data_IF_419966693190
#
_entry.id   IF_419966693190
#
_cell.length_a   1.000
_cell.length_b   1.000
_cell.length_c   1.000
_cell.angle_alpha   90.00
_cell.angle_beta   90.00
_cell.angle_gamma   90.00
#
_symmetry.space_group_name_H-M   'P 1'
#
loop_
_entity.id
_entity.type
_entity.pdbx_description
1 polymer ?
2 non-polymer ?
3 non-polymer ?
4 non-polymer ?
5 water ?
#
# COMPACT_ATOMS: atom_id res chain seq x y z
N UNK A 8 -24.03 19.96 7.74
CA UNK A 8 -22.80 19.31 7.20
C UNK A 8 -21.58 20.23 7.34
N UNK A 9 -20.40 19.64 7.40
CA UNK A 9 -19.15 20.40 7.52
C UNK A 9 -18.96 21.36 6.35
N UNK A 10 -18.60 22.60 6.66
CA UNK A 10 -18.40 23.60 5.63
C UNK A 10 -16.93 24.00 5.47
N UNK A 11 -16.14 23.79 6.52
CA UNK A 11 -14.75 24.18 6.47
C UNK A 11 -13.82 23.40 7.40
N UNK A 12 -12.56 23.26 6.99
CA UNK A 12 -11.52 22.65 7.81
C UNK A 12 -10.64 23.88 8.08
N UNK A 13 -10.42 24.22 9.34
CA UNK A 13 -9.60 25.38 9.67
C UNK A 13 -8.32 25.04 10.42
N UNK A 14 -7.39 26.00 10.43
CA UNK A 14 -6.13 25.85 11.14
C UNK A 14 -5.35 24.61 10.72
N UNK A 15 -5.30 24.38 9.42
CA UNK A 15 -4.61 23.21 8.88
C UNK A 15 -3.20 23.51 8.40
N UNK A 16 -2.28 22.60 8.69
CA UNK A 16 -0.92 22.71 8.19
C UNK A 16 -0.93 21.77 6.99
N UNK A 17 -0.12 22.09 5.97
CA UNK A 17 -0.05 21.27 4.76
C UNK A 17 1.43 20.95 4.51
N UNK A 18 1.75 19.71 4.11
CA UNK A 18 3.15 19.37 3.84
C UNK A 18 3.77 20.31 2.81
N UNK A 19 5.01 20.71 3.05
CA UNK A 19 5.70 21.58 2.11
C UNK A 19 5.24 23.03 2.06
N UNK A 20 4.23 23.37 2.85
CA UNK A 20 3.72 24.74 2.87
C UNK A 20 3.98 25.40 4.22
N UNK A 21 4.11 26.72 4.22
CA UNK A 21 4.32 27.46 5.45
C UNK A 21 2.96 27.89 5.98
N UNK A 22 2.89 28.16 7.28
CA UNK A 22 1.67 28.65 7.89
C UNK A 22 0.45 27.74 7.98
N UNK A 23 -0.69 28.39 8.21
CA UNK A 23 -1.97 27.70 8.35
C UNK A 23 -2.89 27.95 7.16
N UNK A 24 -3.79 27.00 6.93
CA UNK A 24 -4.71 27.04 5.81
C UNK A 24 -6.13 26.64 6.15
N UNK A 25 -7.06 27.18 5.37
CA UNK A 25 -8.48 26.90 5.53
C UNK A 25 -8.93 26.17 4.26
N UNK A 26 -9.67 25.06 4.44
CA UNK A 26 -10.15 24.28 3.31
C UNK A 26 -11.67 24.36 3.30
N UNK A 27 -12.21 25.05 2.29
CA UNK A 27 -13.65 25.23 2.16
C UNK A 27 -14.29 24.03 1.46
N UNK A 28 -15.38 23.54 2.02
CA UNK A 28 -16.09 22.39 1.49
C UNK A 28 -17.49 22.74 0.99
N UNK A 29 -17.86 22.14 -0.13
CA UNK A 29 -19.18 22.37 -0.71
C UNK A 29 -19.61 21.17 -1.54
N UNK A 30 -20.81 20.67 -1.27
CA UNK A 30 -21.35 19.53 -2.01
C UNK A 30 -20.44 18.30 -2.02
N UNK A 31 -19.80 18.03 -0.89
CA UNK A 31 -18.92 16.86 -0.78
C UNK A 31 -17.57 17.01 -1.44
N UNK A 32 -17.26 18.21 -1.93
CA UNK A 32 -16.00 18.49 -2.59
C UNK A 32 -15.27 19.64 -1.94
N UNK A 33 -14.02 19.84 -2.32
CA UNK A 33 -13.22 20.95 -1.82
C UNK A 33 -13.48 22.09 -2.81
N UNK A 34 -14.06 23.18 -2.32
CA UNK A 34 -14.36 24.31 -3.19
C UNK A 34 -13.21 25.30 -3.32
N UNK A 35 -12.43 25.48 -2.26
CA UNK A 35 -11.32 26.40 -2.29
C UNK A 35 -10.40 26.18 -1.10
N UNK A 36 -9.15 26.61 -1.26
CA UNK A 36 -8.14 26.49 -0.21
C UNK A 36 -7.51 27.87 -0.07
N UNK A 37 -7.60 28.44 1.13
CA UNK A 37 -7.06 29.78 1.38
C UNK A 37 -6.11 29.83 2.57
N UNK A 38 -5.04 30.58 2.43
CA UNK A 38 -4.08 30.72 3.52
C UNK A 38 -4.66 31.61 4.62
N UNK A 39 -4.25 31.33 5.85
CA UNK A 39 -4.68 32.12 7.01
C UNK A 39 -3.42 32.87 7.45
N UNK A 40 -3.60 34.02 8.11
CA UNK A 40 -2.46 34.77 8.60
C UNK A 40 -2.35 34.61 10.11
N UNK A 41 -3.26 33.79 10.66
CA UNK A 41 -3.27 33.52 12.08
C UNK A 41 -4.23 32.41 12.39
N UNK A 42 -4.47 32.14 13.68
CA UNK A 42 -5.39 31.09 14.10
C UNK A 42 -6.85 31.55 13.99
N UNK A 43 -7.67 30.74 13.34
CA UNK A 43 -9.09 31.05 13.14
C UNK A 43 -9.92 30.51 14.29
N UNK A 44 -11.03 31.20 14.62
CA UNK A 44 -11.88 30.72 15.70
C UNK A 44 -12.73 29.56 15.21
N UNK A 45 -13.06 28.65 16.11
CA UNK A 45 -13.90 27.52 15.76
C UNK A 45 -15.33 28.04 15.67
N UNK A 46 -16.22 27.24 15.12
CA UNK A 46 -17.63 27.60 14.98
C UNK A 46 -18.35 26.37 14.46
N UNK A 47 -19.67 26.35 14.53
CA UNK A 47 -20.43 25.21 14.06
C UNK A 47 -20.18 25.01 12.56
N UNK A 48 -20.04 23.75 12.15
CA UNK A 48 -19.80 23.38 10.77
C UNK A 48 -18.34 23.52 10.36
N UNK A 49 -17.48 23.84 11.31
CA UNK A 49 -16.05 23.97 11.06
C UNK A 49 -15.31 22.88 11.84
N UNK A 50 -14.47 22.12 11.16
CA UNK A 50 -13.69 21.09 11.83
C UNK A 50 -12.33 21.73 12.06
N UNK A 51 -11.94 21.82 13.32
CA UNK A 51 -10.67 22.45 13.68
C UNK A 51 -9.52 21.46 13.68
N UNK A 52 -8.59 21.64 12.74
CA UNK A 52 -7.42 20.77 12.64
C UNK A 52 -6.44 21.11 13.77
N UNK A 53 -6.69 22.21 14.48
CA UNK A 53 -5.88 22.63 15.61
C UNK A 53 -4.38 22.68 15.34
N UNK A 54 -4.04 23.18 14.16
CA UNK A 54 -2.66 23.33 13.71
C UNK A 54 -1.98 21.98 13.49
N UNK A 55 -2.81 20.97 13.26
CA UNK A 55 -2.33 19.64 12.96
C UNK A 55 -2.17 19.57 11.45
N UNK A 56 -1.68 18.44 10.96
CA UNK A 56 -1.41 18.26 9.54
C UNK A 56 -2.59 17.66 8.80
N UNK A 57 -2.97 18.28 7.68
CA UNK A 57 -4.07 17.78 6.86
C UNK A 57 -3.49 17.26 5.57
N UNK A 58 -3.81 16.00 5.27
CA UNK A 58 -3.32 15.34 4.07
C UNK A 58 -4.41 14.50 3.43
N UNK A 59 -4.23 14.15 2.15
CA UNK A 59 -5.25 13.31 1.52
C UNK A 59 -5.13 11.97 2.29
N UNK A 60 -6.11 11.07 2.15
CA UNK A 60 -6.07 9.80 2.88
C UNK A 60 -4.87 8.89 2.69
N UNK A 61 -4.56 8.13 3.75
CA UNK A 61 -3.50 7.14 3.60
C UNK A 61 -4.02 6.11 2.58
N UNK A 62 -3.08 5.45 1.94
CA UNK A 62 -3.37 4.46 0.91
C UNK A 62 -2.65 3.17 1.25
N UNK A 63 -3.30 2.03 1.01
CA UNK A 63 -2.66 0.71 1.18
C UNK A 63 -2.56 0.17 -0.25
N UNK A 64 -1.40 0.30 -0.90
CA UNK A 64 -1.22 -0.17 -2.26
C UNK A 64 -1.03 -1.68 -2.44
N UNK A 65 -0.82 -2.40 -1.34
CA UNK A 65 -0.57 -3.84 -1.45
C UNK A 65 -0.91 -4.60 -0.18
N UNK A 66 -2.03 -5.32 -0.18
CA UNK A 66 -2.40 -6.14 0.97
C UNK A 66 -3.11 -7.38 0.47
N UNK A 67 -3.13 -8.42 1.29
CA UNK A 67 -3.83 -9.66 0.94
C UNK A 67 -5.00 -9.84 1.91
N UNK A 68 -6.18 -9.35 1.52
CA UNK A 68 -7.36 -9.47 2.38
C UNK A 68 -7.97 -10.86 2.37
N UNK A 69 -7.61 -11.71 1.42
CA UNK A 69 -8.17 -13.06 1.42
C UNK A 69 -7.43 -13.96 2.40
N UNK A 70 -6.20 -13.58 2.74
CA UNK A 70 -5.38 -14.36 3.66
C UNK A 70 -5.30 -13.75 5.07
N UNK A 71 -5.74 -12.50 5.21
CA UNK A 71 -5.63 -11.82 6.51
C UNK A 71 -6.33 -12.54 7.66
N UNK A 72 -5.70 -12.49 8.83
CA UNK A 72 -6.21 -13.10 10.04
C UNK A 72 -6.14 -14.64 10.05
N UNK A 73 -5.33 -15.25 9.18
CA UNK A 73 -5.24 -16.73 9.15
C UNK A 73 -3.92 -17.33 9.62
N UNK A 74 -3.00 -16.52 10.15
CA UNK A 74 -1.72 -17.06 10.60
C UNK A 74 -1.90 -18.23 11.56
N UNK A 75 -1.16 -19.31 11.31
CA UNK A 75 -1.24 -20.49 12.15
C UNK A 75 -2.33 -21.47 11.79
N UNK A 76 -3.12 -21.16 10.76
CA UNK A 76 -4.23 -22.04 10.35
C UNK A 76 -4.01 -22.70 8.99
N UNK A 77 -3.85 -24.04 8.95
CA UNK A 77 -3.85 -24.97 10.08
C UNK A 77 -2.46 -25.13 10.70
N UNK A 78 -1.45 -24.56 10.04
CA UNK A 78 -0.07 -24.65 10.52
C UNK A 78 0.66 -23.32 10.38
N UNK A 79 1.74 -23.15 11.15
CA UNK A 79 2.54 -21.94 11.10
C UNK A 79 3.69 -22.05 10.10
N UNK A 80 4.08 -20.91 9.54
CA UNK A 80 5.19 -20.81 8.60
C UNK A 80 6.43 -20.80 9.50
N UNK A 81 7.03 -21.97 9.70
CA UNK A 81 8.18 -22.11 10.58
C UNK A 81 9.46 -21.45 10.10
N UNK A 82 9.75 -21.56 8.81
CA UNK A 82 10.99 -21.00 8.27
C UNK A 82 10.96 -19.49 8.05
N UNK A 83 9.76 -18.92 8.03
CA UNK A 83 9.63 -17.49 7.80
C UNK A 83 10.05 -17.11 6.39
N UNK A 84 9.76 -17.97 5.42
CA UNK A 84 10.11 -17.71 4.02
C UNK A 84 8.87 -17.57 3.14
N UNK A 85 9.07 -16.95 1.98
CA UNK A 85 7.98 -16.78 1.01
C UNK A 85 7.46 -18.13 0.56
N UNK A 86 8.39 -19.04 0.29
CA UNK A 86 8.08 -20.37 -0.21
C UNK A 86 7.28 -21.21 0.78
N UNK A 87 7.66 -21.24 2.04
CA UNK A 87 6.86 -22.02 2.99
C UNK A 87 5.53 -21.31 3.20
N UNK A 88 5.55 -19.98 3.11
CA UNK A 88 4.31 -19.22 3.28
C UNK A 88 3.26 -19.64 2.26
N UNK A 89 3.69 -19.82 1.01
CA UNK A 89 2.77 -20.24 -0.06
C UNK A 89 2.24 -21.66 0.21
N UNK A 90 3.09 -22.53 0.77
CA UNK A 90 2.66 -23.89 1.09
C UNK A 90 1.63 -23.89 2.22
N UNK A 91 1.87 -23.07 3.25
CA UNK A 91 0.95 -22.97 4.38
C UNK A 91 -0.37 -22.35 3.91
N UNK A 92 -0.28 -21.36 3.01
CA UNK A 92 -1.49 -20.74 2.47
C UNK A 92 -2.29 -21.76 1.66
N UNK A 93 -1.60 -22.61 0.89
CA UNK A 93 -2.29 -23.62 0.09
C UNK A 93 -3.17 -24.49 0.99
N UNK A 94 -2.65 -24.83 2.18
CA UNK A 94 -3.41 -25.64 3.12
C UNK A 94 -4.66 -24.90 3.60
N UNK A 95 -4.53 -23.60 3.83
CA UNK A 95 -5.66 -22.78 4.28
C UNK A 95 -6.64 -22.50 3.15
N UNK A 96 -6.12 -22.33 1.93
CA UNK A 96 -6.96 -22.04 0.78
C UNK A 96 -7.96 -23.19 0.52
N UNK A 97 -7.56 -24.41 0.84
CA UNK A 97 -8.43 -25.56 0.65
C UNK A 97 -9.60 -25.56 1.63
N UNK A 98 -9.53 -24.73 2.67
CA UNK A 98 -10.57 -24.65 3.69
C UNK A 98 -11.43 -23.40 3.60
N UNK A 99 -11.22 -22.59 2.57
CA UNK A 99 -11.98 -21.36 2.43
C UNK A 99 -13.47 -21.51 2.23
N UNK A 100 -14.21 -20.55 2.80
CA UNK A 100 -15.65 -20.47 2.59
C UNK A 100 -15.92 -19.00 2.35
N UNK A 101 -17.02 -18.74 1.65
CA UNK A 101 -17.45 -17.40 1.31
C UNK A 101 -17.51 -16.48 2.53
N UNK A 102 -18.27 -16.90 3.54
CA UNK A 102 -18.43 -16.09 4.75
C UNK A 102 -17.13 -15.90 5.52
N UNK A 103 -16.28 -16.92 5.51
CA UNK A 103 -14.96 -16.90 6.17
C UNK A 103 -14.14 -15.73 5.61
N UNK A 104 -14.06 -15.68 4.28
CA UNK A 104 -13.30 -14.62 3.62
C UNK A 104 -13.89 -13.23 3.89
N UNK A 105 -15.21 -13.09 3.78
CA UNK A 105 -15.82 -11.78 4.01
C UNK A 105 -15.61 -11.27 5.43
N UNK A 106 -15.74 -12.16 6.40
CA UNK A 106 -15.59 -11.75 7.79
C UNK A 106 -14.17 -11.28 8.11
N UNK A 107 -13.17 -12.05 7.67
CA UNK A 107 -11.77 -11.67 7.93
C UNK A 107 -11.37 -10.40 7.16
N UNK A 108 -11.79 -10.29 5.90
CA UNK A 108 -11.48 -9.10 5.10
C UNK A 108 -12.08 -7.86 5.78
N UNK A 109 -13.34 -7.96 6.20
CA UNK A 109 -13.99 -6.84 6.87
C UNK A 109 -13.32 -6.46 8.19
N UNK A 110 -12.79 -7.43 8.92
CA UNK A 110 -12.11 -7.14 10.19
C UNK A 110 -10.89 -6.22 9.94
N UNK A 111 -10.08 -6.58 8.95
CA UNK A 111 -8.92 -5.77 8.62
C UNK A 111 -9.33 -4.44 7.98
N UNK A 112 -10.37 -4.44 7.15
CA UNK A 112 -10.82 -3.19 6.54
C UNK A 112 -11.26 -2.19 7.61
N UNK A 113 -11.90 -2.66 8.68
CA UNK A 113 -12.31 -1.74 9.73
C UNK A 113 -11.08 -1.10 10.40
N UNK A 114 -10.02 -1.88 10.59
CA UNK A 114 -8.79 -1.33 11.17
C UNK A 114 -8.24 -0.27 10.21
N UNK A 115 -8.34 -0.54 8.91
CA UNK A 115 -7.85 0.42 7.92
C UNK A 115 -8.67 1.72 7.95
N UNK A 116 -10.00 1.62 8.05
CA UNK A 116 -10.83 2.82 8.13
C UNK A 116 -10.42 3.64 9.36
N UNK A 117 -10.22 2.96 10.48
CA UNK A 117 -9.82 3.59 11.73
C UNK A 117 -8.46 4.28 11.58
N UNK A 118 -7.63 3.75 10.69
CA UNK A 118 -6.29 4.29 10.43
C UNK A 118 -6.21 5.27 9.27
N UNK A 119 -7.36 5.83 8.89
CA UNK A 119 -7.42 6.83 7.85
C UNK A 119 -7.09 6.40 6.42
N UNK A 120 -7.24 5.10 6.15
CA UNK A 120 -6.96 4.55 4.84
C UNK A 120 -8.28 4.48 4.05
N UNK A 121 -8.36 5.23 2.95
CA UNK A 121 -9.57 5.27 2.13
C UNK A 121 -9.42 4.62 0.75
N UNK A 122 -8.22 4.14 0.45
CA UNK A 122 -7.91 3.49 -0.83
C UNK A 122 -7.08 2.25 -0.53
N UNK A 123 -7.53 1.10 -0.99
CA UNK A 123 -6.85 -0.17 -0.74
C UNK A 123 -6.81 -1.03 -1.99
N UNK A 124 -5.65 -1.62 -2.27
CA UNK A 124 -5.50 -2.55 -3.38
C UNK A 124 -5.19 -3.90 -2.74
N UNK A 125 -6.12 -4.84 -2.87
CA UNK A 125 -5.92 -6.17 -2.32
C UNK A 125 -5.68 -7.17 -3.43
N UNK A 126 -4.68 -8.02 -3.22
CA UNK A 126 -4.42 -9.11 -4.16
C UNK A 126 -5.35 -10.22 -3.65
N UNK A 127 -5.84 -11.05 -4.57
CA UNK A 127 -6.71 -12.18 -4.21
C UNK A 127 -6.20 -13.35 -5.02
N UNK A 128 -5.88 -14.45 -4.34
CA UNK A 128 -5.36 -15.64 -5.02
C UNK A 128 -6.41 -16.26 -5.94
N UNK A 129 -6.11 -16.31 -7.25
CA UNK A 129 -7.01 -16.90 -8.23
C UNK A 129 -6.48 -18.23 -8.80
N UNK A 130 -5.53 -18.84 -8.08
CA UNK A 130 -5.03 -20.16 -8.46
C UNK A 130 -5.95 -21.07 -7.65
N UNK A 131 -7.21 -21.09 -8.07
CA UNK A 131 -8.25 -21.84 -7.37
C UNK A 131 -9.44 -21.93 -8.31
N UNK A 132 -9.73 -23.12 -8.79
CA UNK A 132 -10.84 -23.31 -9.72
C UNK A 132 -12.19 -22.83 -9.19
N UNK A 133 -12.37 -22.83 -7.87
CA UNK A 133 -13.62 -22.39 -7.29
C UNK A 133 -13.73 -20.88 -7.15
N UNK A 134 -12.59 -20.18 -7.24
CA UNK A 134 -12.52 -18.72 -7.09
C UNK A 134 -13.32 -18.26 -5.88
N UNK A 135 -13.26 -19.03 -4.80
CA UNK A 135 -14.01 -18.73 -3.60
C UNK A 135 -13.73 -17.34 -3.01
N UNK A 136 -12.46 -17.04 -2.77
CA UNK A 136 -12.10 -15.75 -2.20
C UNK A 136 -12.43 -14.58 -3.11
N UNK A 137 -12.24 -14.76 -4.42
CA UNK A 137 -12.56 -13.68 -5.34
C UNK A 137 -14.04 -13.31 -5.30
N UNK A 138 -14.91 -14.32 -5.32
CA UNK A 138 -16.35 -14.05 -5.28
C UNK A 138 -16.73 -13.32 -3.99
N UNK A 139 -16.13 -13.72 -2.88
CA UNK A 139 -16.39 -13.06 -1.61
C UNK A 139 -15.88 -11.62 -1.64
N UNK A 140 -14.66 -11.41 -2.14
CA UNK A 140 -14.07 -10.07 -2.19
C UNK A 140 -14.83 -9.10 -3.08
N UNK A 141 -15.43 -9.60 -4.15
CA UNK A 141 -16.20 -8.72 -5.04
C UNK A 141 -17.42 -8.18 -4.30
N UNK A 142 -17.97 -8.97 -3.38
CA UNK A 142 -19.10 -8.49 -2.57
C UNK A 142 -18.57 -7.48 -1.52
N UNK A 143 -17.45 -7.80 -0.89
CA UNK A 143 -16.85 -6.90 0.10
C UNK A 143 -16.56 -5.53 -0.54
N UNK A 144 -16.06 -5.53 -1.78
CA UNK A 144 -15.77 -4.29 -2.48
C UNK A 144 -17.01 -3.38 -2.53
N UNK A 145 -18.16 -3.96 -2.84
CA UNK A 145 -19.40 -3.18 -2.92
C UNK A 145 -19.84 -2.73 -1.53
N UNK A 146 -19.73 -3.61 -0.56
CA UNK A 146 -20.15 -3.30 0.80
C UNK A 146 -19.33 -2.21 1.48
N UNK A 147 -18.01 -2.18 1.22
CA UNK A 147 -17.15 -1.21 1.88
C UNK A 147 -17.03 0.11 1.12
N UNK A 148 -17.59 0.18 -0.08
CA UNK A 148 -17.50 1.37 -0.92
C UNK A 148 -17.76 2.73 -0.27
N UNK A 149 -18.71 2.83 0.69
CA UNK A 149 -18.93 4.15 1.29
C UNK A 149 -17.71 4.67 2.06
N UNK A 150 -16.81 3.77 2.45
CA UNK A 150 -15.64 4.12 3.26
C UNK A 150 -14.28 3.93 2.60
N UNK A 151 -14.17 2.93 1.73
CA UNK A 151 -12.91 2.61 1.07
C UNK A 151 -13.14 2.23 -0.38
N UNK A 152 -12.33 2.77 -1.27
CA UNK A 152 -12.38 2.39 -2.68
C UNK A 152 -11.39 1.22 -2.76
N UNK A 153 -11.92 0.01 -2.90
CA UNK A 153 -11.11 -1.21 -2.96
C UNK A 153 -10.86 -1.70 -4.36
N UNK A 154 -9.58 -1.88 -4.72
CA UNK A 154 -9.20 -2.44 -6.01
C UNK A 154 -8.84 -3.90 -5.75
N UNK A 155 -9.23 -4.78 -6.66
CA UNK A 155 -8.94 -6.20 -6.53
C UNK A 155 -7.98 -6.66 -7.64
N UNK A 156 -6.86 -7.25 -7.23
CA UNK A 156 -5.91 -7.80 -8.18
C UNK A 156 -6.15 -9.31 -8.29
N UNK A 157 -6.32 -9.79 -9.52
CA UNK A 157 -6.46 -11.23 -9.76
C UNK A 157 -5.01 -11.73 -9.72
N UNK A 158 -4.64 -12.31 -8.58
CA UNK A 158 -3.27 -12.76 -8.31
C UNK A 158 -3.11 -14.27 -8.47
N UNK A 159 -2.43 -14.72 -9.53
CA UNK A 159 -2.24 -16.17 -9.74
C UNK A 159 -1.06 -16.64 -8.89
N UNK A 160 -1.33 -16.79 -7.59
CA UNK A 160 -0.33 -17.14 -6.59
C UNK A 160 0.58 -18.31 -6.92
N UNK A 161 0.05 -19.32 -7.60
CA UNK A 161 0.87 -20.50 -7.92
C UNK A 161 1.38 -20.52 -9.37
N UNK A 162 1.31 -19.35 -10.01
CA UNK A 162 1.78 -19.21 -11.37
C UNK A 162 0.68 -19.25 -12.42
N UNK A 163 0.99 -18.68 -13.58
CA UNK A 163 0.05 -18.66 -14.70
C UNK A 163 0.29 -19.90 -15.55
N UNK A 164 1.54 -20.14 -15.92
CA UNK A 164 1.87 -21.30 -16.74
C UNK A 164 2.20 -22.55 -15.93
N UNK A 165 2.46 -22.37 -14.63
CA UNK A 165 2.86 -23.49 -13.77
C UNK A 165 1.76 -24.08 -12.92
N UNK A 166 0.52 -23.62 -13.11
CA UNK A 166 -0.63 -24.11 -12.35
C UNK A 166 -1.69 -24.56 -13.36
N UNK A 167 -2.40 -25.66 -13.08
CA UNK A 167 -3.44 -26.13 -14.02
C UNK A 167 -4.49 -25.07 -14.33
N UNK A 168 -4.67 -24.81 -15.63
CA UNK A 168 -5.63 -23.81 -16.10
C UNK A 168 -5.39 -22.42 -15.53
N UNK A 169 -4.14 -22.14 -15.16
CA UNK A 169 -3.81 -20.83 -14.59
C UNK A 169 -4.22 -19.65 -15.45
N UNK A 170 -3.94 -19.69 -16.75
CA UNK A 170 -4.29 -18.55 -17.60
C UNK A 170 -5.80 -18.40 -17.73
N UNK A 171 -6.51 -19.52 -17.89
CA UNK A 171 -7.97 -19.45 -18.01
C UNK A 171 -8.60 -18.88 -16.74
N UNK A 172 -8.09 -19.29 -15.57
CA UNK A 172 -8.62 -18.79 -14.31
C UNK A 172 -8.32 -17.30 -14.12
N UNK A 173 -7.14 -16.87 -14.57
CA UNK A 173 -6.77 -15.46 -14.47
C UNK A 173 -7.76 -14.63 -15.31
N UNK A 174 -8.03 -15.08 -16.53
CA UNK A 174 -8.97 -14.37 -17.39
C UNK A 174 -10.39 -14.41 -16.83
N UNK A 175 -10.78 -15.56 -16.26
CA UNK A 175 -12.12 -15.67 -15.67
C UNK A 175 -12.25 -14.63 -14.55
N UNK A 176 -11.19 -14.45 -13.75
CA UNK A 176 -11.22 -13.46 -12.67
C UNK A 176 -11.44 -12.06 -13.23
N UNK A 177 -10.84 -11.75 -14.38
CA UNK A 177 -11.04 -10.43 -14.98
C UNK A 177 -12.47 -10.32 -15.50
N UNK A 178 -13.00 -11.39 -16.08
CA UNK A 178 -14.38 -11.35 -16.58
C UNK A 178 -15.38 -11.17 -15.43
N UNK A 179 -15.01 -11.60 -14.23
CA UNK A 179 -15.87 -11.43 -13.06
C UNK A 179 -15.73 -10.04 -12.44
N UNK A 180 -14.76 -9.25 -12.91
CA UNK A 180 -14.63 -7.90 -12.41
C UNK A 180 -13.34 -7.48 -11.71
N UNK A 181 -12.33 -8.34 -11.62
CA UNK A 181 -11.09 -7.90 -10.97
C UNK A 181 -10.54 -6.68 -11.71
N UNK A 182 -10.06 -5.70 -10.94
CA UNK A 182 -9.55 -4.43 -11.48
C UNK A 182 -8.15 -4.46 -12.03
N UNK A 183 -7.36 -5.40 -11.54
CA UNK A 183 -5.94 -5.45 -11.88
C UNK A 183 -5.51 -6.86 -12.21
N UNK A 184 -4.60 -7.00 -13.17
CA UNK A 184 -4.06 -8.31 -13.56
C UNK A 184 -2.75 -8.53 -12.81
N UNK A 185 -2.62 -9.66 -12.11
CA UNK A 185 -1.38 -9.97 -11.41
C UNK A 185 -0.58 -11.06 -12.10
N UNK A 186 0.62 -11.32 -11.57
CA UNK A 186 1.53 -12.35 -12.07
C UNK A 186 2.58 -12.57 -10.99
N UNK A 187 3.38 -13.62 -11.14
CA UNK A 187 4.44 -13.95 -10.17
C UNK A 187 5.51 -14.74 -10.95
N UNK A 188 6.21 -14.04 -11.87
CA UNK A 188 7.22 -14.71 -12.69
C UNK A 188 8.32 -15.52 -12.03
N UNK A 189 8.83 -15.07 -10.89
CA UNK A 189 9.88 -15.80 -10.19
C UNK A 189 9.40 -17.11 -9.56
N UNK A 190 8.09 -17.32 -9.50
CA UNK A 190 7.56 -18.56 -8.92
C UNK A 190 7.23 -19.57 -10.03
N UNK A 191 7.26 -19.14 -11.29
CA UNK A 191 7.00 -20.06 -12.40
C UNK A 191 8.16 -21.08 -12.44
N UNK A 192 7.89 -22.26 -13.00
CA UNK A 192 8.89 -23.32 -13.07
C UNK A 192 10.20 -22.94 -13.75
N UNK A 193 10.14 -22.12 -14.79
CA UNK A 193 11.34 -21.74 -15.53
C UNK A 193 11.35 -20.26 -15.86
N UNK A 194 12.54 -19.75 -16.16
CA UNK A 194 12.71 -18.36 -16.54
C UNK A 194 11.86 -18.08 -17.78
N UNK A 195 11.82 -19.03 -18.71
CA UNK A 195 11.03 -18.86 -19.94
C UNK A 195 9.54 -18.74 -19.61
N UNK A 196 9.04 -19.56 -18.70
CA UNK A 196 7.63 -19.44 -18.29
C UNK A 196 7.42 -18.06 -17.62
N UNK A 197 8.42 -17.60 -16.87
CA UNK A 197 8.30 -16.30 -16.22
C UNK A 197 8.13 -15.18 -17.25
N UNK A 198 8.99 -15.17 -18.26
CA UNK A 198 8.90 -14.13 -19.28
C UNK A 198 7.58 -14.26 -20.07
N UNK A 199 7.24 -15.48 -20.48
CA UNK A 199 6.00 -15.70 -21.22
C UNK A 199 4.77 -15.27 -20.42
N UNK A 200 4.79 -15.54 -19.12
CA UNK A 200 3.66 -15.18 -18.27
C UNK A 200 3.41 -13.67 -18.30
N UNK A 201 4.48 -12.89 -18.45
CA UNK A 201 4.33 -11.44 -18.49
C UNK A 201 3.71 -10.99 -19.82
N UNK A 202 4.08 -11.63 -20.92
CA UNK A 202 3.44 -11.28 -22.19
C UNK A 202 1.93 -11.56 -22.07
N UNK A 203 1.56 -12.69 -21.46
CA UNK A 203 0.15 -13.03 -21.30
C UNK A 203 -0.58 -12.04 -20.38
N UNK A 204 0.09 -11.59 -19.32
CA UNK A 204 -0.47 -10.63 -18.38
C UNK A 204 -0.76 -9.31 -19.09
N UNK A 205 0.21 -8.81 -19.86
CA UNK A 205 0.00 -7.57 -20.57
C UNK A 205 -1.09 -7.70 -21.64
N UNK A 206 -1.14 -8.83 -22.33
CA UNK A 206 -2.18 -9.02 -23.34
C UNK A 206 -3.58 -8.97 -22.68
N UNK A 207 -3.72 -9.59 -21.52
CA UNK A 207 -5.01 -9.57 -20.82
C UNK A 207 -5.36 -8.15 -20.36
N UNK A 208 -4.37 -7.41 -19.85
CA UNK A 208 -4.62 -6.05 -19.39
C UNK A 208 -5.07 -5.14 -20.54
N UNK A 209 -4.52 -5.36 -21.74
CA UNK A 209 -4.92 -4.54 -22.88
C UNK A 209 -6.28 -5.01 -23.41
N UNK A 210 -6.55 -6.30 -23.37
CA UNK A 210 -7.83 -6.83 -23.84
C UNK A 210 -9.01 -6.34 -23.00
N UNK A 211 -8.82 -6.25 -21.69
CA UNK A 211 -9.88 -5.83 -20.77
C UNK A 211 -9.76 -4.41 -20.23
N UNK A 212 -8.73 -3.67 -20.65
CA UNK A 212 -8.46 -2.31 -20.15
C UNK A 212 -8.37 -2.31 -18.62
N UNK A 213 -7.42 -3.09 -18.10
CA UNK A 213 -7.22 -3.17 -16.65
C UNK A 213 -5.81 -2.77 -16.30
N UNK A 214 -5.57 -2.54 -15.01
CA UNK A 214 -4.23 -2.19 -14.54
C UNK A 214 -3.44 -3.49 -14.36
N UNK A 215 -2.14 -3.36 -14.10
CA UNK A 215 -1.25 -4.50 -13.88
C UNK A 215 -0.46 -4.30 -12.59
N UNK A 216 -0.35 -5.35 -11.79
CA UNK A 216 0.46 -5.29 -10.57
C UNK A 216 1.08 -6.68 -10.40
N UNK A 217 2.37 -6.76 -10.70
CA UNK A 217 3.11 -8.01 -10.66
C UNK A 217 3.90 -8.23 -9.37
N UNK A 218 3.77 -9.42 -8.76
CA UNK A 218 4.64 -9.76 -7.60
C UNK A 218 5.91 -10.08 -8.39
N UNK A 219 6.85 -9.14 -8.37
CA UNK A 219 8.01 -9.19 -9.24
C UNK A 219 9.37 -9.39 -8.57
N UNK A 220 10.02 -10.51 -8.86
CA UNK A 220 11.35 -10.81 -8.31
C UNK A 220 11.37 -10.72 -6.77
N UNK A 221 10.37 -11.33 -6.11
CA UNK A 221 10.34 -11.33 -4.64
C UNK A 221 11.19 -12.54 -4.20
N UNK A 222 12.50 -12.39 -4.32
CA UNK A 222 13.42 -13.48 -4.06
C UNK A 222 14.85 -12.94 -4.02
N UNK A 223 15.68 -13.49 -3.13
CA UNK A 223 17.07 -13.05 -3.03
C UNK A 223 17.91 -13.79 -4.08
N UNK A 224 17.57 -13.58 -5.34
CA UNK A 224 18.26 -14.22 -6.47
C UNK A 224 18.74 -13.09 -7.39
N UNK A 225 20.05 -12.89 -7.47
CA UNK A 225 20.62 -11.83 -8.29
C UNK A 225 20.33 -12.01 -9.79
N UNK A 226 19.85 -13.19 -10.18
CA UNK A 226 19.52 -13.48 -11.58
C UNK A 226 18.02 -13.30 -11.86
N UNK A 227 17.23 -12.92 -10.85
CA UNK A 227 15.79 -12.73 -11.06
C UNK A 227 15.63 -11.29 -11.56
N UNK A 228 15.43 -11.15 -12.87
CA UNK A 228 15.34 -9.85 -13.54
C UNK A 228 14.06 -9.66 -14.33
N UNK A 229 12.97 -10.20 -13.83
CA UNK A 229 11.70 -10.06 -14.54
C UNK A 229 11.24 -8.61 -14.61
N UNK A 230 11.72 -7.77 -13.69
CA UNK A 230 11.37 -6.36 -13.72
C UNK A 230 11.71 -5.69 -15.06
N UNK A 231 12.79 -6.10 -15.73
CA UNK A 231 13.11 -5.44 -17.01
C UNK A 231 12.05 -5.75 -18.07
N UNK A 232 11.45 -6.94 -18.01
CA UNK A 232 10.39 -7.28 -18.96
C UNK A 232 9.12 -6.48 -18.63
N UNK A 233 8.79 -6.36 -17.35
CA UNK A 233 7.61 -5.58 -16.95
C UNK A 233 7.75 -4.15 -17.47
N UNK A 234 8.91 -3.55 -17.24
CA UNK A 234 9.13 -2.17 -17.68
C UNK A 234 9.17 -2.02 -19.21
N UNK A 235 9.83 -2.96 -19.90
CA UNK A 235 9.92 -2.89 -21.35
C UNK A 235 8.56 -3.06 -22.03
N UNK A 236 7.74 -4.00 -21.53
CA UNK A 236 6.42 -4.20 -22.12
C UNK A 236 5.55 -2.98 -21.87
N UNK A 237 5.68 -2.37 -20.69
CA UNK A 237 4.89 -1.18 -20.38
C UNK A 237 5.30 -0.05 -21.33
N UNK A 238 6.61 0.10 -21.54
CA UNK A 238 7.09 1.16 -22.42
C UNK A 238 6.61 0.94 -23.85
N UNK A 239 6.69 -0.31 -24.33
CA UNK A 239 6.26 -0.64 -25.67
C UNK A 239 4.78 -0.32 -25.91
N UNK A 240 3.95 -0.63 -24.92
CA UNK A 240 2.51 -0.40 -25.00
C UNK A 240 2.10 1.01 -24.58
N UNK A 241 3.06 1.83 -24.14
CA UNK A 241 2.78 3.18 -23.69
C UNK A 241 1.78 3.18 -22.55
N UNK A 242 1.96 2.30 -21.58
CA UNK A 242 1.01 2.20 -20.48
C UNK A 242 1.64 2.19 -19.10
N UNK A 243 2.81 2.80 -18.95
CA UNK A 243 3.49 2.79 -17.67
C UNK A 243 2.66 3.18 -16.45
N UNK A 244 1.84 4.22 -16.58
CA UNK A 244 1.01 4.69 -15.47
C UNK A 244 0.08 3.61 -14.90
N UNK A 245 -0.27 2.64 -15.73
CA UNK A 245 -1.19 1.58 -15.34
C UNK A 245 -0.49 0.33 -14.81
N UNK A 246 0.83 0.38 -14.71
CA UNK A 246 1.64 -0.78 -14.33
C UNK A 246 2.43 -0.60 -13.05
N UNK A 247 2.44 -1.66 -12.24
CA UNK A 247 3.16 -1.68 -10.97
C UNK A 247 3.97 -2.96 -10.83
N UNK A 248 5.20 -2.82 -10.33
CA UNK A 248 6.06 -3.96 -10.02
C UNK A 248 6.17 -3.96 -8.49
N UNK A 249 5.51 -4.94 -7.86
CA UNK A 249 5.54 -5.07 -6.40
C UNK A 249 6.77 -5.88 -5.98
N UNK A 250 7.31 -5.49 -4.82
CA UNK A 250 8.48 -6.11 -4.19
C UNK A 250 9.86 -5.80 -4.78
N UNK A 251 10.16 -6.38 -5.94
CA UNK A 251 11.48 -6.28 -6.60
C UNK A 251 12.62 -6.39 -5.58
N UNK A 252 12.46 -7.31 -4.63
CA UNK A 252 13.48 -7.47 -3.61
C UNK A 252 14.80 -7.99 -4.17
N UNK A 253 14.75 -8.70 -5.31
CA UNK A 253 15.99 -9.18 -5.92
C UNK A 253 16.90 -8.00 -6.28
N UNK A 254 16.32 -6.83 -6.51
CA UNK A 254 17.13 -5.66 -6.88
C UNK A 254 18.11 -5.31 -5.77
N UNK A 255 17.79 -5.69 -4.52
CA UNK A 255 18.70 -5.45 -3.39
C UNK A 255 20.01 -6.21 -3.58
N UNK A 256 19.97 -7.27 -4.38
CA UNK A 256 21.13 -8.12 -4.61
C UNK A 256 21.83 -8.00 -5.98
N UNK A 257 21.34 -7.11 -6.83
CA UNK A 257 21.95 -6.91 -8.15
C UNK A 257 23.29 -6.19 -8.06
N UNK A 258 24.17 -6.43 -9.04
CA UNK A 258 25.40 -5.68 -9.09
C UNK A 258 25.01 -4.24 -9.53
N UNK A 259 25.84 -3.27 -9.21
CA UNK A 259 25.53 -1.88 -9.49
C UNK A 259 25.52 -1.46 -10.95
N UNK A 260 26.34 -2.12 -11.78
CA UNK A 260 26.40 -1.77 -13.20
C UNK A 260 25.09 -2.13 -13.91
N UNK A 261 24.59 -3.34 -13.69
CA UNK A 261 23.31 -3.73 -14.29
C UNK A 261 22.21 -2.81 -13.74
N UNK A 262 22.23 -2.53 -12.44
CA UNK A 262 21.19 -1.67 -11.87
C UNK A 262 21.18 -0.28 -12.54
N UNK A 263 22.37 0.28 -12.78
CA UNK A 263 22.43 1.59 -13.44
C UNK A 263 21.83 1.53 -14.84
N UNK A 264 22.16 0.48 -15.59
CA UNK A 264 21.62 0.33 -16.94
C UNK A 264 20.09 0.22 -16.85
N UNK A 265 19.62 -0.64 -15.96
CA UNK A 265 18.20 -0.85 -15.74
C UNK A 265 17.43 0.42 -15.38
N UNK A 266 18.01 1.26 -14.51
CA UNK A 266 17.32 2.46 -14.06
C UNK A 266 16.88 3.40 -15.19
N UNK A 267 17.64 3.45 -16.28
CA UNK A 267 17.24 4.30 -17.41
C UNK A 267 15.89 3.82 -17.92
N UNK A 268 15.75 2.51 -18.11
CA UNK A 268 14.49 1.93 -18.57
C UNK A 268 13.38 2.12 -17.53
N UNK A 269 13.68 1.95 -16.24
CA UNK A 269 12.64 2.10 -15.23
C UNK A 269 12.06 3.51 -15.31
N UNK A 270 12.93 4.51 -15.40
CA UNK A 270 12.46 5.90 -15.49
C UNK A 270 11.68 6.15 -16.78
N UNK A 271 12.22 5.72 -17.93
CA UNK A 271 11.54 5.92 -19.21
C UNK A 271 10.17 5.24 -19.27
N UNK A 272 10.06 4.07 -18.66
CA UNK A 272 8.81 3.30 -18.69
C UNK A 272 7.67 3.92 -17.91
N UNK A 273 8.00 4.68 -16.87
CA UNK A 273 6.99 5.29 -16.04
C UNK A 273 6.22 4.33 -15.13
N UNK A 274 6.70 3.09 -14.95
CA UNK A 274 5.96 2.16 -14.08
C UNK A 274 6.17 2.50 -12.60
N UNK A 275 5.29 1.96 -11.76
CA UNK A 275 5.31 2.18 -10.32
C UNK A 275 5.95 1.01 -9.58
N UNK A 276 6.47 1.30 -8.39
CA UNK A 276 7.10 0.29 -7.54
C UNK A 276 6.53 0.31 -6.13
N UNK A 277 6.28 -0.87 -5.60
CA UNK A 277 5.82 -1.01 -4.23
C UNK A 277 6.85 -1.81 -3.44
N UNK A 278 7.26 -1.27 -2.30
CA UNK A 278 8.15 -1.96 -1.36
C UNK A 278 7.25 -2.29 -0.15
N UNK A 279 7.47 -3.42 0.49
CA UNK A 279 6.64 -3.85 1.63
C UNK A 279 7.58 -4.11 2.79
N UNK A 280 8.04 -3.03 3.44
CA UNK A 280 9.00 -3.12 4.54
C UNK A 280 8.84 -4.11 5.68
N UNK A 281 7.65 -4.22 6.25
CA UNK A 281 7.44 -5.14 7.36
C UNK A 281 7.62 -6.58 6.95
N UNK A 282 7.10 -6.93 5.78
CA UNK A 282 7.21 -8.31 5.29
C UNK A 282 8.58 -8.57 4.67
N UNK A 283 9.11 -7.61 3.92
CA UNK A 283 10.41 -7.84 3.29
C UNK A 283 11.54 -8.07 4.30
N UNK A 284 11.57 -7.29 5.39
CA UNK A 284 12.66 -7.49 6.36
C UNK A 284 12.54 -8.87 7.03
N UNK A 285 11.32 -9.39 7.08
CA UNK A 285 11.05 -10.69 7.70
C UNK A 285 11.32 -11.87 6.76
N UNK A 286 10.84 -11.81 5.51
CA UNK A 286 11.02 -12.91 4.55
C UNK A 286 12.31 -12.93 3.77
N UNK A 287 12.94 -11.77 3.58
CA UNK A 287 14.19 -11.72 2.83
C UNK A 287 15.36 -11.97 3.75
N UNK A 288 16.48 -12.38 3.18
CA UNK A 288 17.68 -12.68 3.94
C UNK A 288 17.63 -14.01 4.69
N UNK A 289 16.58 -14.79 4.47
CA UNK A 289 16.41 -16.07 5.16
C UNK A 289 17.35 -17.18 4.72
N UNK A 290 18.05 -16.98 3.60
CA UNK A 290 18.98 -18.00 3.13
C UNK A 290 20.43 -17.62 3.39
N UNK A 291 20.62 -16.43 3.97
CA UNK A 291 21.95 -15.97 4.37
C UNK A 291 22.15 -16.50 5.80
N UNK A 292 23.41 -16.61 6.22
CA UNK A 292 23.68 -16.96 7.60
C UNK A 292 24.04 -15.56 8.15
N UNK A 293 25.33 -15.23 8.14
CA UNK A 293 25.81 -13.90 8.58
C UNK A 293 27.01 -13.51 7.72
N UNK A 294 27.05 -12.27 7.20
CA UNK A 294 26.06 -11.20 7.35
C UNK A 294 24.75 -11.54 6.65
N UNK A 295 23.70 -10.83 7.03
CA UNK A 295 22.36 -11.07 6.48
C UNK A 295 21.87 -9.81 5.77
N UNK A 296 21.49 -9.93 4.50
CA UNK A 296 21.03 -8.76 3.75
C UNK A 296 19.65 -8.29 4.21
N UNK A 297 19.38 -7.01 4.01
CA UNK A 297 18.10 -6.41 4.37
C UNK A 297 17.01 -6.88 3.42
N UNK A 298 17.27 -6.83 2.11
CA UNK A 298 16.31 -7.34 1.16
C UNK A 298 15.18 -6.45 0.69
N UNK A 299 15.24 -5.15 0.93
CA UNK A 299 14.20 -4.26 0.42
C UNK A 299 14.74 -3.71 -0.90
N UNK A 300 13.85 -3.42 -1.85
CA UNK A 300 14.28 -2.89 -3.13
C UNK A 300 14.97 -1.52 -2.95
N UNK A 301 15.53 -0.99 -4.03
CA UNK A 301 16.32 0.25 -3.97
C UNK A 301 15.51 1.54 -3.89
N UNK A 302 14.75 1.65 -2.82
CA UNK A 302 13.87 2.79 -2.57
C UNK A 302 14.59 4.15 -2.61
N UNK A 303 15.70 4.26 -1.88
CA UNK A 303 16.44 5.52 -1.83
C UNK A 303 16.87 5.96 -3.23
N UNK A 304 17.43 5.05 -4.00
CA UNK A 304 17.87 5.38 -5.35
C UNK A 304 16.70 5.71 -6.26
N UNK A 305 15.58 5.01 -6.11
CA UNK A 305 14.40 5.32 -6.91
C UNK A 305 13.95 6.76 -6.64
N UNK A 306 13.90 7.14 -5.37
CA UNK A 306 13.49 8.50 -5.03
C UNK A 306 14.46 9.53 -5.63
N UNK A 307 15.76 9.25 -5.55
CA UNK A 307 16.74 10.17 -6.10
C UNK A 307 16.63 10.30 -7.62
N UNK A 308 16.15 9.23 -8.28
CA UNK A 308 16.00 9.22 -9.74
C UNK A 308 14.62 9.63 -10.22
N UNK A 309 13.72 10.00 -9.30
CA UNK A 309 12.39 10.40 -9.70
C UNK A 309 11.49 9.27 -10.16
N UNK A 310 11.78 8.04 -9.72
CA UNK A 310 10.99 6.86 -10.05
C UNK A 310 9.94 6.71 -8.94
N UNK A 311 8.67 6.56 -9.31
CA UNK A 311 7.64 6.45 -8.28
C UNK A 311 7.69 5.15 -7.48
N UNK A 312 7.91 5.27 -6.18
CA UNK A 312 7.99 4.14 -5.27
C UNK A 312 7.13 4.48 -4.05
N UNK A 313 6.51 3.46 -3.46
CA UNK A 313 5.62 3.64 -2.31
C UNK A 313 5.66 2.39 -1.44
N UNK A 314 5.04 2.46 -0.26
CA UNK A 314 5.05 1.36 0.70
C UNK A 314 3.70 0.70 0.98
N UNK A 315 3.71 -0.63 1.05
CA UNK A 315 2.51 -1.37 1.41
C UNK A 315 2.76 -2.19 2.68
N UNK A 316 1.68 -2.62 3.35
CA UNK A 316 1.78 -3.44 4.56
C UNK A 316 1.93 -4.91 4.17
N UNK A 317 1.34 -5.26 3.02
CA UNK A 317 1.35 -6.60 2.44
C UNK A 317 0.47 -7.62 3.17
N UNK A 318 0.81 -7.95 4.41
CA UNK A 318 0.08 -8.94 5.18
C UNK A 318 -0.23 -8.48 6.59
N UNK A 319 -1.39 -8.90 7.10
CA UNK A 319 -1.80 -8.59 8.47
C UNK A 319 -2.24 -9.93 9.08
N UNK A 320 -1.40 -10.48 9.95
CA UNK A 320 -1.60 -11.78 10.61
C UNK A 320 -1.95 -12.92 9.66
N UNK A 321 -1.03 -13.26 8.76
CA UNK A 321 -1.27 -14.32 7.79
C UNK A 321 0.01 -15.18 7.60
N UNK A 322 0.03 -16.13 6.64
CA UNK A 322 1.24 -16.97 6.46
C UNK A 322 2.57 -16.27 6.30
N UNK A 323 2.55 -15.04 5.77
CA UNK A 323 3.78 -14.30 5.54
C UNK A 323 4.08 -13.23 6.59
N UNK A 324 3.21 -13.03 7.59
CA UNK A 324 3.45 -12.00 8.62
C UNK A 324 2.56 -12.16 9.83
N UNK A 325 3.15 -12.50 10.98
CA UNK A 325 2.42 -12.71 12.23
C UNK A 325 1.97 -11.51 13.03
N UNK A 326 2.23 -10.30 12.53
CA UNK A 326 1.87 -9.08 13.26
C UNK A 326 1.00 -8.12 12.46
N UNK A 327 0.95 -6.86 12.92
CA UNK A 327 0.20 -5.81 12.24
C UNK A 327 -1.12 -5.32 12.80
N UNK A 328 -1.37 -4.02 12.61
CA UNK A 328 -2.65 -3.39 12.95
C UNK A 328 -3.07 -2.55 11.73
N UNK A 329 -2.49 -2.87 10.56
CA UNK A 329 -2.78 -2.18 9.29
C UNK A 329 -2.49 -0.69 9.39
N UNK A 330 -1.38 -0.35 10.05
CA UNK A 330 -0.99 1.05 10.29
C UNK A 330 0.10 1.52 9.33
N UNK A 331 -0.24 2.46 8.45
CA UNK A 331 0.74 2.92 7.46
C UNK A 331 1.93 3.69 8.03
N UNK A 332 1.73 4.47 9.10
CA UNK A 332 2.87 5.16 9.71
C UNK A 332 3.88 4.16 10.28
N UNK A 333 3.39 2.98 10.69
CA UNK A 333 4.27 1.94 11.22
C UNK A 333 5.06 1.30 10.06
N UNK A 334 4.39 1.09 8.93
CA UNK A 334 5.05 0.55 7.74
C UNK A 334 6.14 1.56 7.33
N UNK A 335 5.78 2.84 7.29
CA UNK A 335 6.73 3.89 6.91
C UNK A 335 7.94 3.91 7.85
N UNK A 336 7.70 3.83 9.15
CA UNK A 336 8.77 3.82 10.14
C UNK A 336 9.78 2.69 9.83
N UNK A 337 9.28 1.49 9.57
CA UNK A 337 10.19 0.38 9.27
C UNK A 337 10.98 0.65 7.99
N UNK A 338 10.29 1.12 6.95
CA UNK A 338 10.97 1.39 5.69
C UNK A 338 12.05 2.45 5.78
N UNK A 339 11.79 3.51 6.53
CA UNK A 339 12.81 4.57 6.66
C UNK A 339 14.07 4.04 7.34
N UNK A 340 13.91 3.16 8.32
CA UNK A 340 15.05 2.59 9.03
C UNK A 340 15.83 1.62 8.16
N UNK A 341 15.13 0.64 7.58
CA UNK A 341 15.82 -0.36 6.78
C UNK A 341 16.47 0.20 5.51
N UNK A 342 15.81 1.19 4.90
CA UNK A 342 16.33 1.81 3.68
C UNK A 342 17.29 2.96 3.98
N UNK A 343 17.50 3.25 5.26
CA UNK A 343 18.39 4.33 5.69
C UNK A 343 18.03 5.70 5.11
N UNK A 344 16.73 5.99 5.11
CA UNK A 344 16.20 7.29 4.68
C UNK A 344 15.99 8.01 6.01
N UNK A 345 17.11 8.28 6.68
CA UNK A 345 17.07 8.85 8.02
C UNK A 345 17.50 10.29 8.17
N UNK A 346 17.66 11.00 7.06
CA UNK A 346 17.98 12.42 7.15
C UNK A 346 16.67 13.09 7.55
N UNK A 347 16.74 14.27 8.18
CA UNK A 347 15.53 14.94 8.61
C UNK A 347 14.52 15.13 7.47
N UNK A 348 14.98 15.66 6.34
CA UNK A 348 14.10 15.88 5.21
C UNK A 348 13.54 14.59 4.63
N UNK A 349 14.36 13.54 4.61
CA UNK A 349 13.91 12.25 4.09
C UNK A 349 12.78 11.69 4.96
N UNK A 350 12.93 11.83 6.28
CA UNK A 350 11.90 11.35 7.19
C UNK A 350 10.63 12.20 7.04
N UNK A 351 10.81 13.52 7.01
CA UNK A 351 9.68 14.43 6.89
C UNK A 351 8.89 14.20 5.60
N UNK A 352 9.61 13.94 4.50
CA UNK A 352 8.97 13.71 3.21
C UNK A 352 8.44 12.28 3.10
N UNK A 353 8.70 11.48 4.13
CA UNK A 353 8.27 10.09 4.15
C UNK A 353 6.80 9.88 3.90
N UNK A 354 5.97 10.83 4.36
CA UNK A 354 4.53 10.72 4.15
C UNK A 354 4.17 10.51 2.69
N UNK A 355 4.98 11.01 1.76
CA UNK A 355 4.66 10.81 0.34
C UNK A 355 4.60 9.33 -0.02
N UNK A 356 5.41 8.51 0.66
CA UNK A 356 5.48 7.08 0.40
C UNK A 356 4.21 6.33 0.79
N UNK A 357 3.35 6.95 1.60
CA UNK A 357 2.11 6.33 2.01
C UNK A 357 0.87 7.16 1.66
N UNK A 358 1.06 8.19 0.84
CA UNK A 358 -0.05 9.03 0.36
C UNK A 358 0.05 9.22 -1.15
N UNK A 359 0.62 10.33 -1.61
CA UNK A 359 0.70 10.65 -3.03
C UNK A 359 1.33 9.59 -3.94
N UNK A 360 2.45 9.02 -3.53
CA UNK A 360 3.10 8.03 -4.40
C UNK A 360 2.22 6.79 -4.53
N UNK A 361 1.52 6.42 -3.47
CA UNK A 361 0.64 5.26 -3.50
C UNK A 361 -0.61 5.53 -4.35
N UNK A 362 -1.10 6.77 -4.30
CA UNK A 362 -2.25 7.15 -5.13
C UNK A 362 -1.87 7.01 -6.62
N UNK A 363 -0.65 7.42 -6.97
CA UNK A 363 -0.19 7.31 -8.35
C UNK A 363 -0.11 5.83 -8.73
N UNK A 364 0.38 4.99 -7.82
CA UNK A 364 0.47 3.56 -8.07
C UNK A 364 -0.90 2.95 -8.38
N UNK A 365 -1.95 3.44 -7.69
CA UNK A 365 -3.30 2.94 -7.92
C UNK A 365 -4.01 3.66 -9.07
N UNK A 366 -3.30 4.57 -9.74
CA UNK A 366 -3.82 5.34 -10.87
C UNK A 366 -5.08 6.12 -10.48
N UNK A 367 -5.10 6.65 -9.26
CA UNK A 367 -6.27 7.38 -8.78
C UNK A 367 -6.44 8.72 -9.51
N UNK A 368 -7.70 9.01 -9.82
CA UNK A 368 -8.06 10.22 -10.55
C UNK A 368 -8.67 11.34 -9.71
N UNK A 369 -8.97 11.05 -8.45
CA UNK A 369 -9.58 12.03 -7.54
C UNK A 369 -8.88 11.87 -6.20
N UNK A 370 -7.69 12.49 -6.10
CA UNK A 370 -6.88 12.39 -4.89
C UNK A 370 -6.02 13.62 -4.68
N UNK A 371 -6.05 14.15 -3.45
CA UNK A 371 -5.25 15.31 -3.12
C UNK A 371 -6.07 16.48 -2.62
N UNK A 372 -5.45 17.34 -1.81
CA UNK A 372 -6.14 18.52 -1.28
C UNK A 372 -6.05 19.60 -2.35
N UNK A 373 -7.04 19.63 -3.24
CA UNK A 373 -7.09 20.59 -4.34
C UNK A 373 -8.55 20.88 -4.68
N UNK A 374 -8.82 22.12 -5.10
CA UNK A 374 -10.17 22.52 -5.46
C UNK A 374 -10.72 21.64 -6.57
N UNK A 375 -11.97 21.20 -6.41
CA UNK A 375 -12.60 20.36 -7.40
C UNK A 375 -12.59 18.90 -7.03
N UNK A 376 -11.66 18.50 -6.17
CA UNK A 376 -11.55 17.12 -5.73
C UNK A 376 -12.57 16.80 -4.64
N UNK A 377 -12.89 15.52 -4.48
CA UNK A 377 -13.82 15.11 -3.42
C UNK A 377 -13.17 15.49 -2.09
N UNK A 378 -13.98 15.82 -1.11
CA UNK A 378 -13.49 16.20 0.20
C UNK A 378 -13.13 14.95 1.00
N UNK A 379 -12.02 14.32 0.61
CA UNK A 379 -11.48 13.11 1.25
C UNK A 379 -10.14 13.56 1.82
N UNK A 380 -10.03 13.57 3.14
CA UNK A 380 -8.82 14.03 3.79
C UNK A 380 -8.76 13.53 5.23
N UNK A 381 -7.57 13.52 5.81
CA UNK A 381 -7.43 13.09 7.19
C UNK A 381 -6.60 14.12 7.94
N UNK A 382 -6.76 14.15 9.25
CA UNK A 382 -6.08 15.10 10.10
C UNK A 382 -5.22 14.36 11.11
N UNK A 383 -3.93 14.67 11.13
CA UNK A 383 -2.98 14.05 12.05
C UNK A 383 -2.64 15.08 13.12
N UNK A 384 -2.65 14.68 14.41
CA UNK A 384 -2.33 15.62 15.49
C UNK A 384 -0.81 15.77 15.61
N UNK A 385 -0.21 16.36 14.59
CA UNK A 385 1.24 16.53 14.52
C UNK A 385 1.57 17.76 13.69
N UNK A 386 2.77 18.29 13.86
CA UNK A 386 3.17 19.51 13.15
C UNK A 386 3.63 19.33 11.71
N UNK A 387 4.12 18.13 11.40
CA UNK A 387 4.62 17.85 10.06
C UNK A 387 4.84 16.34 9.95
N UNK A 388 5.32 15.89 8.81
CA UNK A 388 5.57 14.48 8.59
C UNK A 388 6.55 13.86 9.55
N UNK A 389 7.61 14.59 9.86
CA UNK A 389 8.62 14.10 10.79
C UNK A 389 7.99 13.82 12.16
N UNK A 390 7.25 14.79 12.67
CA UNK A 390 6.61 14.69 13.97
C UNK A 390 5.59 13.54 14.02
N UNK A 391 4.79 13.41 12.97
CA UNK A 391 3.78 12.35 12.89
C UNK A 391 4.43 10.98 12.93
N UNK A 392 5.53 10.85 12.19
CA UNK A 392 6.28 9.59 12.11
C UNK A 392 6.98 9.30 13.44
N UNK A 393 7.67 10.28 14.01
CA UNK A 393 8.38 10.05 15.25
C UNK A 393 7.46 9.61 16.39
N UNK A 394 6.32 10.27 16.52
CA UNK A 394 5.40 9.95 17.60
C UNK A 394 4.34 8.90 17.27
N UNK A 395 4.37 8.39 16.04
CA UNK A 395 3.41 7.36 15.59
C UNK A 395 2.00 7.75 16.00
N UNK A 396 1.61 8.95 15.60
CA UNK A 396 0.29 9.50 15.96
C UNK A 396 -0.86 8.79 15.27
N UNK A 397 -2.03 8.78 15.93
CA UNK A 397 -3.22 8.14 15.35
C UNK A 397 -3.85 9.16 14.39
N UNK A 398 -4.91 8.77 13.72
CA UNK A 398 -5.62 9.67 12.83
C UNK A 398 -6.71 10.33 13.68
N UNK A 399 -6.59 11.65 13.90
CA UNK A 399 -7.57 12.34 14.72
C UNK A 399 -8.95 12.33 14.08
N UNK A 400 -9.01 12.64 12.79
CA UNK A 400 -10.26 12.62 12.04
C UNK A 400 -10.01 12.15 10.61
N UNK A 401 -10.94 11.34 10.09
CA UNK A 401 -10.89 10.92 8.70
C UNK A 401 -12.20 11.44 8.11
N UNK A 402 -12.08 12.22 7.04
CA UNK A 402 -13.22 12.83 6.36
C UNK A 402 -13.34 12.26 4.95
N UNK A 403 -14.55 11.86 4.57
CA UNK A 403 -14.76 11.31 3.22
C UNK A 403 -16.08 11.91 2.71
N UNK A 404 -16.03 12.49 1.52
CA UNK A 404 -17.22 13.12 0.97
C UNK A 404 -17.69 14.26 1.86
N UNK A 405 -16.76 14.87 2.58
CA UNK A 405 -17.10 15.96 3.47
C UNK A 405 -17.72 15.57 4.80
N UNK A 406 -17.71 14.28 5.12
CA UNK A 406 -18.27 13.79 6.38
C UNK A 406 -17.24 12.99 7.19
N UNK A 407 -17.31 13.09 8.50
CA UNK A 407 -16.38 12.35 9.35
C UNK A 407 -16.75 10.87 9.38
N UNK A 408 -15.81 10.00 8.98
CA UNK A 408 -16.06 8.57 9.01
C UNK A 408 -15.25 7.82 10.07
N UNK A 409 -14.32 8.51 10.71
CA UNK A 409 -13.53 7.92 11.79
C UNK A 409 -12.90 9.01 12.63
N UNK A 410 -12.72 8.73 13.91
CA UNK A 410 -12.08 9.69 14.79
C UNK A 410 -11.40 8.96 15.95
N UNK A 411 -10.30 9.53 16.41
CA UNK A 411 -9.58 8.96 17.54
C UNK A 411 -9.33 10.02 18.59
N UNK A 412 -9.84 9.77 19.79
CA UNK A 412 -9.62 10.66 20.92
C UNK A 412 -8.25 10.18 21.42
N UNK A 413 -7.23 11.04 21.35
CA UNK A 413 -5.88 10.65 21.78
C UNK A 413 -5.76 10.16 23.23
N UNK A 414 -4.77 9.30 23.44
CA UNK A 414 -4.49 8.77 24.77
C UNK A 414 -4.04 9.95 25.63
N UNK A 415 -4.18 9.80 26.94
CA UNK A 415 -3.78 10.85 27.88
C UNK A 415 -2.83 10.24 28.90
N UNK A 416 -1.57 10.66 28.85
CA UNK A 416 -0.55 10.15 29.76
C UNK A 416 -0.14 11.18 30.79
N UNK A 417 -0.07 10.73 32.04
CA UNK A 417 0.30 11.59 33.15
C UNK A 417 1.37 10.93 34.00
N UNK A 418 2.36 11.71 34.45
CA UNK A 418 3.37 11.20 35.36
C UNK A 418 3.17 11.98 36.66
N UNK A 419 3.27 11.28 37.78
CA UNK A 419 3.04 11.89 39.09
C UNK A 419 4.35 12.15 39.81
N UNK A 420 4.88 13.35 39.58
CA UNK A 420 6.15 13.77 40.18
C UNK A 420 5.82 14.59 41.42
N UNK A 421 6.51 15.69 41.65
CA UNK A 421 6.17 16.51 42.82
C UNK A 421 4.74 16.97 42.61
N UNK A 422 4.36 17.05 41.33
CA UNK A 422 3.02 17.44 40.92
C UNK A 422 2.72 16.68 39.64
N UNK A 423 1.43 16.46 39.32
CA UNK A 423 1.10 15.73 38.09
C UNK A 423 1.52 16.51 36.86
N UNK A 424 1.99 15.80 35.84
CA UNK A 424 2.41 16.45 34.60
C UNK A 424 1.96 15.66 33.40
N UNK A 425 1.34 16.33 32.43
CA UNK A 425 0.89 15.69 31.21
C UNK A 425 2.10 15.48 30.31
N UNK A 426 2.19 14.30 29.69
CA UNK A 426 3.30 14.00 28.80
C UNK A 426 2.79 13.75 27.39
N UNK A 427 3.28 14.51 26.43
CA UNK A 427 2.87 14.34 25.05
C UNK A 427 4.02 13.95 24.12
N UNK A 428 5.20 13.76 24.69
CA UNK A 428 6.39 13.35 23.93
C UNK A 428 6.85 14.34 22.87
N UNK A 429 6.44 15.61 23.00
CA UNK A 429 6.83 16.63 22.03
C UNK A 429 8.03 17.41 22.53
N UNK A 430 8.68 18.14 21.63
CA UNK A 430 9.82 18.98 21.99
C UNK A 430 9.57 20.39 21.47
X LIG B 1 1.90 -9.62 -1.68
X LIG C 1 2.11 -13.88 -1.53
X LIG C 1 3.27 -13.58 -2.26
X LIG C 1 3.62 -14.12 -3.33
X LIG C 1 4.07 -12.60 -1.67
X LIG C 1 3.80 -11.92 -0.46
X LIG C 1 3.49 -10.51 -0.90
X LIG C 1 2.58 -12.29 0.25
X LIG C 1 2.28 -11.73 1.39
X LIG C 1 1.77 -13.23 -0.28
X LIG D 1 -16.97 -20.51 -10.51
X LIG D 1 -16.61 -22.04 -10.10
X LIG D 1 -17.90 -19.71 -9.85
X LIG D 1 -18.47 -20.34 -8.87
X LIG D 1 -17.93 -18.61 -10.34
X LIG D 1 -17.64 -17.40 -11.24
#
# INVERSE_FOLDING_TARGET
GSSMANNALQTIINARLPGEEGLWQIHLQDGKISAIDAQSGVMPITENSLDAEQGLVIPPFVEPHIHLDTTQTAGQPNWNQSGTLFEGIERWAERKALLTHDDVKQRAWQTLKWQIANGIQHVRTHVDVSDATLTALKAMLEVKQEVAPWIDLQIVAFPQEGILSYPNGEALLEEALRLGADVVGAIPHFEFTREYGVESLHKTFALAQKYDRLIDVHCDEIDDEQSRFVETVAALAHHEGMGARVTASHTTAMHSYNGAYTSRLFRLLKMSGINFVANPLVNIHLQGRFDTYPKRRGITRVKEMLESGINVCFGHDSVFDPWYPLGTANMLQVLHMGLHVCQLMGYGQINDGLNLITHHSARTLNLQDYGIAAGNSANLIILPAENGFDALRRQVPVRYSVRGGKVIASTQPAQTTVYLEQPEAIDYKR
FE FE
FPY N1 C2 O2 N3 C4 O4 C5 F5 C6
GOL C1 O1 C2 O2 C3 O3
#
